data_IF_234831763496
#
_entry.id   IF_234831763496
#
_cell.length_a   1.000
_cell.length_b   1.000
_cell.length_c   1.000
_cell.angle_alpha   90.00
_cell.angle_beta   90.00
_cell.angle_gamma   90.00
#
_symmetry.space_group_name_H-M   'P 1'
#
loop_
_entity.id
_entity.type
_entity.pdbx_description
1 polymer ?
#
# COMPACT_ATOMS: atom_id res chain seq x y z
N UNK A 1 17.06 -0.37 -13.44
CA UNK A 1 16.61 -0.73 -11.89
C UNK A 1 15.27 -1.75 -12.18
N UNK A 2 15.32 -3.10 -11.51
CA UNK A 2 13.80 -3.57 -11.37
C UNK A 2 12.63 -2.33 -10.95
N UNK A 3 11.34 -2.89 -11.99
CA UNK A 3 10.31 -1.64 -11.80
C UNK A 3 9.24 -2.04 -10.46
N UNK A 4 9.37 -1.21 -10.01
CA UNK A 4 8.14 -1.56 -8.22
C UNK A 4 7.12 -0.33 -8.27
N UNK A 5 5.97 -1.32 -7.62
CA UNK A 5 5.12 -0.82 -7.43
C UNK A 5 4.38 -0.51 -5.96
N UNK A 6 3.81 0.67 -5.40
CA UNK A 6 3.40 0.69 -4.12
C UNK A 6 1.77 0.82 -4.13
N UNK A 7 1.26 -0.80 -3.36
CA UNK A 7 -0.12 -0.52 -3.05
C UNK A 7 -0.47 -0.57 -2.19
N UNK A 8 -1.87 0.35 -2.00
CA UNK A 8 -2.62 0.20 -0.73
C UNK A 8 -4.28 -0.03 -1.09
N UNK A 9 -4.84 -0.94 0.01
CA UNK A 9 -6.05 -1.44 -0.70
C UNK A 9 -7.58 -0.51 0.74
N UNK A 10 -8.55 -0.52 0.20
CA UNK A 10 -9.59 -0.33 1.16
C UNK A 10 -10.63 -1.17 1.05
N UNK A 11 -10.47 -2.40 1.73
CA UNK A 11 -11.64 -3.60 1.54
C UNK A 11 -12.91 -3.90 2.60
N UNK A 12 -13.53 -4.31 2.42
CA UNK A 12 -15.07 -4.59 3.53
C UNK A 12 -14.72 -5.85 4.31
N UNK A 13 -15.28 -5.78 5.14
CA UNK A 13 -15.47 -7.00 6.20
C UNK A 13 -15.98 -8.33 5.37
N UNK A 14 -14.99 -8.90 5.22
CA UNK A 14 -14.88 -10.22 3.99
C UNK A 14 -13.91 -10.12 3.50
N UNK A 15 -13.05 -9.61 2.98
CA UNK A 15 -12.13 -8.94 2.26
C UNK A 15 -12.36 -8.56 0.91
N UNK A 16 -13.41 -8.17 0.38
CA UNK A 16 -13.55 -7.31 -0.94
C UNK A 16 -13.38 -6.28 -0.99
N UNK A 17 -12.51 -5.98 -2.29
CA UNK A 17 -11.86 -4.78 -2.05
C UNK A 17 -13.04 -3.85 -2.80
N UNK A 18 -12.85 -2.68 -2.46
CA UNK A 18 -13.25 -1.14 -3.38
C UNK A 18 -12.55 -0.30 -3.30
N UNK A 19 -11.42 0.00 -3.21
CA UNK A 19 -10.36 1.07 -3.37
C UNK A 19 -9.01 0.21 -3.65
N UNK A 20 -8.22 0.33 -4.38
CA UNK A 20 -6.84 -0.10 -4.40
C UNK A 20 -6.07 1.43 -4.89
N UNK A 21 -5.22 1.85 -4.10
CA UNK A 21 -4.07 2.99 -4.21
C UNK A 21 -2.98 2.40 -4.95
N UNK A 22 -2.12 2.68 -6.04
CA UNK A 22 -1.02 2.25 -6.46
C UNK A 22 -0.07 3.73 -7.22
N UNK A 23 1.45 3.63 -6.84
CA UNK A 23 2.32 4.49 -7.28
C UNK A 23 3.52 4.06 -8.03
N UNK A 24 4.16 3.96 -8.96
CA UNK A 24 5.08 4.18 -9.66
C UNK A 24 6.05 5.09 -8.84
N UNK A 25 5.50 6.61 -8.84
CA UNK A 25 6.51 7.41 -8.05
C UNK A 25 5.86 8.65 -7.57
N UNK A 26 5.92 9.66 -7.65
CA UNK A 26 4.84 10.52 -7.26
C UNK A 26 3.90 11.63 -8.47
N UNK A 27 5.02 11.38 -9.78
CA UNK A 27 4.38 11.79 -10.97
C UNK A 27 3.36 10.44 -11.50
N UNK A 28 3.46 9.25 -10.88
CA UNK A 28 3.15 8.64 -11.70
C UNK A 28 1.97 7.46 -10.49
N UNK A 29 1.07 7.52 -10.14
CA UNK A 29 0.11 6.97 -8.92
C UNK A 29 -1.30 7.28 -9.74
N UNK A 30 -2.30 6.46 -9.06
CA UNK A 30 -3.19 6.62 -9.32
C UNK A 30 -4.48 5.93 -8.48
N UNK A 31 -5.32 5.45 -8.87
CA UNK A 31 -6.61 4.31 -7.58
C UNK A 31 -7.07 3.49 -8.58
N UNK A 32 -7.83 2.64 -8.51
CA UNK A 32 -8.97 1.72 -9.12
C UNK A 32 -10.13 1.42 -8.13
N UNK A 33 -11.45 1.79 -8.59
CA UNK A 33 -12.34 2.21 -7.67
C UNK A 33 -13.52 2.19 -8.58
N UNK A 34 -14.90 2.26 -8.16
CA UNK A 34 -15.84 1.26 -8.89
C UNK A 34 -16.11 0.68 -10.36
N UNK A 35 -15.92 1.62 -11.25
CA UNK A 35 -15.87 0.89 -13.09
C UNK A 35 -14.67 0.73 -13.30
N UNK A 36 -13.67 1.32 -12.43
CA UNK A 36 -12.20 1.13 -12.85
C UNK A 36 -11.77 0.17 -11.73
N UNK A 37 -12.12 -1.11 -10.72
CA UNK A 37 -11.79 -1.53 -10.31
C UNK A 37 -12.05 -3.17 -10.50
N UNK A 38 -11.19 -3.32 -11.62
CA UNK A 38 -11.23 -4.76 -12.30
C UNK A 38 -9.64 -5.56 -12.49
N UNK A 39 -10.38 -6.66 -11.96
CA UNK A 39 -9.15 -7.70 -12.15
C UNK A 39 -7.86 -7.25 -13.20
N UNK A 40 -8.63 -6.75 -14.35
CA UNK A 40 -7.87 -6.95 -15.77
C UNK A 40 -6.95 -5.55 -15.56
N UNK A 41 -7.63 -4.81 -15.24
CA UNK A 41 -7.19 -3.36 -15.20
C UNK A 41 -5.90 -3.28 -14.02
N UNK A 42 -6.42 -3.69 -12.82
CA UNK A 42 -4.79 -4.05 -12.03
C UNK A 42 -4.11 -4.65 -12.48
N UNK A 43 -4.22 -6.39 -13.16
CA UNK A 43 -3.01 -6.92 -13.93
C UNK A 43 -1.93 -6.24 -14.82
N UNK A 44 -2.84 -5.14 -15.61
CA UNK A 44 -2.46 -4.41 -16.85
C UNK A 44 -1.67 -3.21 -15.68
N UNK A 45 -1.69 -3.05 -14.59
CA UNK A 45 -0.40 -2.01 -13.54
C UNK A 45 0.50 -2.80 -13.26
N UNK A 46 0.06 -4.40 -13.38
CA UNK A 46 1.48 -5.20 -12.52
C UNK A 46 2.27 -5.46 -13.85
N UNK A 47 1.69 -4.89 -15.33
CA UNK A 47 2.96 -5.36 -16.91
C UNK A 47 4.28 -4.54 -16.37
N UNK A 48 5.01 -5.49 -16.10
CA UNK A 48 7.01 -5.01 -16.10
C UNK A 48 7.18 -4.78 -14.91
N UNK A 49 6.39 -5.18 -13.87
CA UNK A 49 6.66 -5.16 -12.32
C UNK A 49 7.45 -5.87 -12.21
N UNK A 50 8.23 -5.60 -10.86
CA UNK A 50 9.38 -6.96 -10.28
C UNK A 50 9.08 -6.84 -8.90
N UNK A 51 8.64 -5.53 -8.25
CA UNK A 51 8.77 -5.46 -6.53
C UNK A 51 7.06 -4.79 -6.54
N UNK A 52 6.37 -5.69 -5.91
CA UNK A 52 5.54 -4.98 -5.22
C UNK A 52 5.84 -4.83 -3.18
N UNK A 53 5.27 -3.63 -3.06
CA UNK A 53 5.44 -2.67 -1.72
C UNK A 53 4.41 -2.59 -1.39
N UNK A 54 3.79 -3.27 -0.37
CA UNK A 54 2.48 -2.99 0.54
C UNK A 54 2.66 -2.52 2.09
N UNK A 55 1.97 -2.46 3.07
CA UNK A 55 1.82 -2.35 4.32
C UNK A 55 1.03 -3.13 5.10
N UNK A 56 0.94 -4.07 5.69
CA UNK A 56 -0.11 -4.92 6.49
C UNK A 56 -0.19 -5.92 5.45
N UNK A 57 -1.72 -6.47 5.41
CA UNK A 57 -2.39 -7.71 4.74
C UNK A 57 -2.57 -7.46 3.47
N UNK A 58 -2.50 -6.59 2.79
CA UNK A 58 -2.89 -6.08 1.31
C UNK A 58 -3.28 -7.35 0.02
N UNK A 59 -1.88 -7.77 0.15
CA UNK A 59 -1.52 -8.17 -0.97
C UNK A 59 -2.08 -10.09 -0.56
N UNK A 60 -2.79 -10.30 0.81
CA UNK A 60 -3.29 -11.49 0.74
C UNK A 60 -4.53 -10.73 0.38
N UNK A 61 -5.18 -9.86 0.44
CA UNK A 61 -6.71 -9.52 0.55
C UNK A 61 -7.16 -9.41 -0.82
N UNK A 62 -5.93 -9.28 -1.90
CA UNK A 62 -6.21 -9.09 -3.33
C UNK A 62 -5.98 -10.66 -3.82
N UNK A 63 -5.38 -11.15 -3.44
CA UNK A 63 -4.78 -12.64 -3.80
C UNK A 63 -6.46 -13.32 -3.32
N UNK A 64 -7.17 -12.96 -2.43
CA UNK A 64 -8.27 -13.65 -1.77
C UNK A 64 -9.56 -13.21 -2.99
N UNK A 65 -9.43 -11.69 -3.14
CA UNK A 65 -10.44 -11.05 -3.95
C UNK A 65 -10.64 -11.12 -5.02
N UNK A 66 -9.23 -11.69 -6.03
CA UNK A 66 -9.56 -12.07 -7.08
C UNK A 66 -9.03 -13.77 -7.70
N UNK A 67 -9.07 -14.51 -6.84
CA UNK A 67 -8.43 -15.65 -6.58
C UNK A 67 -7.22 -16.15 -7.52
N UNK A 68 -6.13 -15.25 -7.12
CA UNK A 68 -4.96 -15.05 -7.95
C UNK A 68 -3.94 -15.35 -6.54
N UNK A 69 -2.50 -15.95 -7.56
CA UNK A 69 -1.46 -15.50 -6.46
C UNK A 69 -0.30 -14.82 -7.33
N UNK A 70 -0.32 -13.61 -6.84
CA UNK A 70 0.89 -12.65 -6.63
C UNK A 70 2.61 -12.96 -6.52
N UNK A 71 2.49 -13.55 -5.45
CA UNK A 71 3.89 -14.28 -4.45
C UNK A 71 4.67 -15.07 -5.93
N UNK A 72 3.47 -15.60 -6.76
CA UNK A 72 4.84 -16.91 -7.28
C UNK A 72 5.15 -15.60 -9.12
N UNK A 73 4.51 -14.97 -9.10
CA UNK A 73 4.92 -13.77 -10.06
C UNK A 73 5.98 -12.64 -9.75
N UNK A 74 5.91 -12.11 -8.61
CA UNK A 74 6.58 -10.61 -8.45
C UNK A 74 7.07 -11.36 -6.52
N UNK A 75 7.96 -9.71 -6.63
CA UNK A 75 8.86 -10.53 -5.18
C UNK A 75 8.04 -9.23 -4.63
N UNK A 76 7.30 -9.81 -3.34
CA UNK A 76 5.89 -9.51 -2.71
C UNK A 76 6.54 -8.91 -1.25
N UNK A 77 6.98 -7.30 -1.18
CA UNK A 77 7.53 -6.82 0.14
C UNK A 77 7.06 -6.52 1.16
N UNK A 78 6.11 -6.88 2.03
CA UNK A 78 5.51 -6.35 3.34
C UNK A 78 6.37 -5.50 4.13
N UNK A 79 6.44 -3.93 3.53
CA UNK A 79 7.30 -2.62 4.23
C UNK A 79 7.02 -3.03 5.88
N UNK A 80 6.01 -3.47 6.60
CA UNK A 80 5.69 -2.80 8.33
C UNK A 80 6.90 -3.65 8.33
N UNK A 81 7.03 -5.19 7.86
CA UNK A 81 7.84 -6.87 8.56
C UNK A 81 9.62 -5.49 8.48
N UNK A 82 9.56 -5.15 6.94
CA UNK A 82 11.13 -4.47 7.23
C UNK A 82 11.12 -3.86 8.05
N UNK A 83 10.35 -2.87 8.40
CA UNK A 83 10.93 -1.68 9.17
C UNK A 83 10.90 -2.21 10.85
N UNK A 84 10.22 -3.18 11.10
CA UNK A 84 10.39 -3.80 12.59
C UNK A 84 11.28 -4.47 12.47
N UNK A 85 11.97 -5.04 11.44
CA UNK A 85 13.52 -5.74 11.77
C UNK A 85 14.85 -4.46 11.69
N UNK A 86 14.48 -3.30 11.45
CA UNK A 86 15.35 -2.27 11.48
C UNK A 86 15.89 -1.23 12.78
N UNK A 87 14.14 -1.03 13.03
CA UNK A 87 14.25 -0.23 14.07
C UNK A 87 13.13 -0.46 15.27
N UNK A 88 13.06 -0.02 16.41
CA UNK A 88 12.06 0.25 17.51
C UNK A 88 11.23 1.27 17.08
N UNK A 89 9.52 1.26 17.37
CA UNK A 89 8.56 2.21 17.40
C UNK A 89 7.81 2.11 18.21
N UNK A 90 7.42 2.94 18.45
CA UNK A 90 6.01 2.93 19.76
C UNK A 90 4.62 2.10 19.34
N UNK A 91 4.48 2.56 17.87
CA UNK A 91 3.65 2.21 17.18
C UNK A 91 4.14 2.21 16.02
N UNK A 92 3.86 0.63 15.16
CA UNK A 92 3.86 0.73 13.77
C UNK A 92 2.68 1.14 12.26
N UNK A 93 1.71 2.04 13.05
CA UNK A 93 0.64 2.40 11.87
C UNK A 93 1.93 3.01 11.02
N UNK A 94 1.28 3.28 9.59
CA UNK A 94 2.11 3.68 8.75
C UNK A 94 2.04 5.40 9.27
N UNK A 95 0.89 6.30 9.35
CA UNK A 95 1.13 7.28 10.31
C UNK A 95 2.10 7.58 11.06
N UNK A 96 2.54 6.67 12.25
CA UNK A 96 3.60 6.78 13.43
C UNK A 96 4.76 6.90 12.60
N UNK A 97 5.02 5.74 11.86
CA UNK A 97 6.41 5.93 10.96
C UNK A 97 6.75 6.61 10.19
N UNK A 98 5.82 7.75 9.17
CA UNK A 98 5.67 8.66 8.64
C UNK A 98 6.21 9.82 9.22
N UNK A 99 5.57 10.24 11.02
CA UNK A 99 6.19 11.33 11.56
C UNK A 99 7.72 11.04 11.99
N UNK A 100 8.05 10.22 12.81
CA UNK A 100 9.17 9.59 12.35
C UNK A 100 10.40 10.10 11.94
N UNK A 101 10.17 9.60 10.83
CA UNK A 101 10.89 9.59 9.21
C UNK A 101 10.86 11.55 8.74
N UNK A 102 10.14 12.43 9.68
CA UNK A 102 9.79 13.79 8.72
C UNK A 102 8.61 13.79 8.26
N UNK A 103 8.09 12.76 7.50
CA UNK A 103 6.47 13.20 6.51
C UNK A 103 5.74 13.34 7.60
N UNK A 104 4.72 14.45 6.61
CA UNK A 104 3.61 14.87 7.51
C UNK A 104 2.61 14.69 6.90
N UNK A 105 1.46 13.85 7.65
CA UNK A 105 -0.01 14.24 6.36
C UNK A 105 -0.67 15.55 6.16
N UNK A 106 -1.55 15.57 4.98
CA UNK A 106 -2.37 16.35 5.16
C UNK A 106 -3.43 16.05 5.46
N UNK A 107 -4.02 14.92 5.11
CA UNK A 107 -5.43 14.55 6.77
C UNK A 107 -4.68 13.56 7.60
N UNK A 108 -4.32 14.45 8.51
CA UNK A 108 -4.52 13.69 10.03
C UNK A 108 -5.88 12.76 10.43
N UNK A 109 -5.57 11.41 10.45
CA UNK A 109 -6.03 10.40 10.84
C UNK A 109 -7.54 10.37 10.14
N UNK A 110 -7.73 9.63 8.94
CA UNK A 110 -8.32 9.16 8.21
C UNK A 110 -9.06 8.11 9.58
N UNK A 111 -9.91 8.09 10.14
CA UNK A 111 -10.64 7.18 11.13
C UNK A 111 -10.21 5.79 11.40
N UNK A 112 -10.33 5.28 12.83
CA UNK A 112 -9.94 3.95 13.57
C UNK A 112 -10.76 2.44 12.66
N UNK A 113 -11.54 2.75 12.22
CA UNK A 113 -12.41 1.75 11.76
C UNK A 113 -13.06 1.48 10.80
N UNK A 114 -12.77 0.00 10.11
CA UNK A 114 -13.57 -0.46 8.61
C UNK A 114 -14.48 -0.44 8.81
N UNK A 115 -15.60 -0.36 9.70
CA UNK A 115 -16.91 0.29 9.21
C UNK A 115 -17.51 1.68 9.15
N UNK A 116 -16.61 2.45 9.40
CA UNK A 116 -16.40 4.01 9.54
C UNK A 116 -16.30 3.79 8.10
N UNK A 117 -15.28 3.48 7.72
CA UNK A 117 -14.62 3.52 6.26
C UNK A 117 -15.74 3.14 5.18
N UNK A 118 -16.79 2.13 5.34
CA UNK A 118 -17.51 1.20 4.86
C UNK A 118 -18.78 2.61 4.61
N UNK A 119 -18.95 3.20 5.91
CA UNK A 119 -20.07 4.20 5.98
C UNK A 119 -20.04 5.27 4.93
N UNK A 120 -18.94 5.72 5.05
CA UNK A 120 -18.39 6.98 4.60
C UNK A 120 -18.06 6.75 2.46
N UNK A 121 -17.72 5.42 2.28
CA UNK A 121 -17.60 5.39 1.02
C UNK A 121 -18.98 5.09 0.01
N UNK A 122 -20.17 5.69 1.24
CA UNK A 122 -21.58 5.45 0.20
C UNK A 122 -21.92 6.74 0.34
N UNK A 123 -20.74 7.76 0.90
CA UNK A 123 -21.62 9.43 1.44
C UNK A 123 -20.65 10.06 0.32
N UNK A 124 -20.83 10.90 -0.88
CA UNK A 124 -19.83 11.34 -2.29
C UNK A 124 -19.04 12.60 -1.52
N UNK A 125 -19.26 12.81 -0.18
CA UNK A 125 -18.03 14.06 0.37
C UNK A 125 -17.15 13.22 1.23
N UNK A 126 -17.63 12.00 2.04
CA UNK A 126 -16.60 11.46 2.89
C UNK A 126 -15.93 10.57 1.82
N UNK A 127 -16.59 10.21 0.40
CA UNK A 127 -15.94 8.96 -0.33
C UNK A 127 -14.63 9.96 -1.11
N UNK A 128 -14.91 11.25 -1.43
CA UNK A 128 -13.71 12.10 -2.30
C UNK A 128 -12.84 11.91 -0.74
N UNK A 129 -12.84 11.73 0.52
CA UNK A 129 -11.97 12.57 1.47
C UNK A 129 -11.05 10.86 1.58
N UNK A 130 -11.58 10.04 1.36
CA UNK A 130 -11.01 8.47 1.77
C UNK A 130 -10.54 8.10 0.26
N UNK A 131 -10.57 8.80 -1.02
CA UNK A 131 -9.89 9.13 -1.91
C UNK A 131 -8.50 9.65 -1.97
N UNK A 132 -8.42 10.62 -1.32
CA UNK A 132 -7.35 11.58 -0.83
C UNK A 132 -6.87 10.75 0.13
N UNK A 133 -6.98 10.41 1.13
CA UNK A 133 -6.12 9.56 2.27
C UNK A 133 -5.55 8.14 1.33
N UNK A 134 -6.08 7.26 0.88
CA UNK A 134 -5.70 6.27 0.25
C UNK A 134 -4.06 6.80 -0.68
N UNK A 135 -4.63 7.91 -1.11
CA UNK A 135 -3.48 8.50 -2.53
C UNK A 135 -2.62 8.73 -1.46
N UNK A 136 -2.55 9.48 -0.71
CA UNK A 136 -1.77 10.02 0.03
C UNK A 136 -1.02 8.32 1.29
N UNK A 137 -1.60 7.97 1.19
CA UNK A 137 -0.84 6.36 1.86
C UNK A 137 0.06 5.52 0.90
N UNK A 138 -0.53 5.64 -0.43
CA UNK A 138 0.47 5.10 -1.37
C UNK A 138 1.77 6.04 -1.70
N UNK A 139 1.54 7.44 -2.03
CA UNK A 139 2.87 8.32 -2.14
C UNK A 139 3.71 7.77 -0.54
N UNK A 140 2.85 8.48 0.08
CA UNK A 140 3.92 8.95 1.60
C UNK A 140 4.01 7.34 2.20
N UNK A 141 4.26 6.22 1.93
CA UNK A 141 4.45 5.03 1.69
C UNK A 141 5.43 4.38 0.57
N UNK A 142 5.40 5.22 -0.34
CA UNK A 142 6.93 5.02 -1.40
C UNK A 142 8.06 6.15 -0.74
N UNK A 143 7.67 7.34 -0.36
CA UNK A 143 8.51 8.04 -0.04
C UNK A 143 9.50 7.66 1.37
N UNK A 144 8.69 7.53 2.34
CA UNK A 144 8.92 6.54 3.34
C UNK A 144 9.59 5.50 3.34
N UNK A 145 9.35 4.27 2.43
CA UNK A 145 10.57 3.29 1.91
C UNK A 145 11.73 3.83 2.00
N UNK A 146 11.78 4.71 0.54
CA UNK A 146 12.82 5.63 0.39
C UNK A 146 13.95 6.23 1.17
N UNK A 147 13.35 6.55 2.23
CA UNK A 147 14.02 7.30 3.12
C UNK A 147 15.07 6.05 4.36
N UNK A 148 13.70 5.21 4.57
CA UNK A 148 14.42 4.21 5.55
C UNK A 148 15.68 3.07 4.57
N UNK A 149 14.95 2.72 3.46
CA UNK A 149 15.88 2.23 2.81
C UNK A 149 17.31 2.82 2.54
N UNK A 150 17.20 3.63 2.68
CA UNK A 150 18.69 4.49 2.56
C UNK A 150 19.48 4.98 3.72
N UNK A 151 18.94 5.00 4.58
CA UNK A 151 18.90 5.23 5.96
C UNK A 151 19.71 4.00 6.22
N UNK A 152 19.10 2.93 6.17
CA UNK A 152 19.61 2.04 6.62
C UNK A 152 20.38 0.93 5.92
N UNK A 153 20.27 1.29 4.79
CA UNK A 153 21.27 0.74 3.56
C UNK A 153 20.76 -1.20 2.75
N UNK A 154 19.54 -0.68 2.47
CA UNK A 154 18.95 -2.24 2.82
C UNK A 154 18.52 -2.45 1.58
N UNK A 155 19.74 -3.65 1.05
CA UNK A 155 20.28 -4.28 -0.50
C UNK A 155 18.64 -5.10 -0.73
N UNK A 156 18.72 -5.42 -1.89
CA UNK A 156 18.13 -5.88 -3.05
C UNK A 156 18.19 -7.75 -2.16
N UNK A 157 19.21 -7.71 -1.80
CA UNK A 157 19.40 -9.48 -1.17
C UNK A 157 18.60 -9.72 -0.26
N UNK A 158 18.24 -8.80 0.79
CA UNK A 158 17.92 -8.60 1.88
C UNK A 158 16.37 -9.11 1.34
N UNK A 159 15.57 -7.95 0.52
CA UNK A 159 14.20 -8.20 -0.22
C UNK A 159 13.94 -9.17 -0.37
N UNK A 160 14.75 -10.41 -1.13
CA UNK A 160 14.77 -11.60 -1.86
C UNK A 160 14.27 -12.48 -1.10
N UNK A 161 15.09 -12.44 0.18
CA UNK A 161 15.02 -13.25 1.72
C UNK A 161 13.51 -12.99 2.70
N UNK A 162 13.34 -11.66 2.19
CA UNK A 162 12.26 -11.12 3.84
C UNK A 162 10.56 -11.17 2.41
N UNK A 163 10.97 -11.75 1.33
CA UNK A 163 9.59 -11.69 0.00
C UNK A 163 7.90 -12.29 1.09
N UNK A 164 7.92 -12.40 0.72
CA UNK A 164 6.14 -12.97 1.27
C UNK A 164 6.03 -14.11 0.21
N UNK A 165 5.89 -15.04 1.66
CA UNK A 165 6.15 -16.49 1.26
C UNK A 165 4.40 -17.00 0.66
#
# INVERSE_FOLDING_TARGET
>A
MPRSIFIDCEWYIGGDIFLIGWAYSVRSQGQLYDSSLTQQKFLTLLKGVTYIYFYGPDVGVIERHWGIVLRDKFICINILKVFKHHFHANSYKLAHIEVMFGIYRQEVEYKKSVWMIWKDWRHPQRKKRLLKYNREDVINMMRLWIRVRNHFGIQNSYLIQEKLK
#
